data_IF_036515800699
#
_entry.id   IF_036515800699
#
_cell.length_a   1.000
_cell.length_b   1.000
_cell.length_c   1.000
_cell.angle_alpha   90.00
_cell.angle_beta   90.00
_cell.angle_gamma   90.00
#
_symmetry.space_group_name_H-M   'P 1'
#
loop_
_entity.id
_entity.type
_entity.pdbx_description
1 polymer ?
#
# COMPACT_ATOMS: atom_id res chain seq x y z
N UNK A 1 18.77 27.80 -0.07
CA UNK A 1 17.31 27.85 0.33
C UNK A 1 16.46 26.98 -0.06
N UNK A 2 15.82 26.27 0.69
CA UNK A 2 14.63 24.97 0.73
C UNK A 2 13.55 25.72 0.28
N UNK A 3 12.35 25.49 -0.42
CA UNK A 3 11.27 26.16 -0.70
C UNK A 3 10.13 25.28 -0.22
N UNK A 4 10.51 23.67 -0.74
CA UNK A 4 9.38 22.79 -0.10
C UNK A 4 9.47 21.78 0.42
N UNK A 5 8.62 20.74 0.57
CA UNK A 5 9.08 19.47 1.52
C UNK A 5 7.83 18.38 0.66
N UNK A 6 9.06 17.71 -0.06
CA UNK A 6 8.08 16.18 -0.95
C UNK A 6 8.20 14.96 -0.03
N UNK A 7 7.47 14.44 0.97
CA UNK A 7 7.28 13.54 1.21
C UNK A 7 7.48 12.09 0.36
N UNK A 8 7.74 11.36 0.22
CA UNK A 8 7.53 10.03 -0.02
C UNK A 8 6.27 9.28 1.03
N UNK A 9 5.57 8.43 0.75
CA UNK A 9 4.75 7.71 1.37
C UNK A 9 4.93 6.51 1.63
N UNK A 10 5.49 5.62 1.26
CA UNK A 10 5.60 4.72 1.20
C UNK A 10 7.31 4.28 1.87
N UNK A 11 7.00 3.69 3.10
CA UNK A 11 8.04 3.68 3.53
C UNK A 11 8.90 4.80 4.58
N UNK A 12 8.43 5.84 4.12
CA UNK A 12 8.77 7.18 4.70
C UNK A 12 7.32 7.79 6.02
N UNK A 13 6.72 7.59 5.23
CA UNK A 13 5.35 8.16 5.97
C UNK A 13 4.33 6.93 6.90
N UNK A 14 4.71 5.43 6.37
CA UNK A 14 3.89 4.43 6.89
C UNK A 14 4.69 3.38 6.07
N UNK A 15 4.53 1.78 6.82
CA UNK A 15 4.81 0.77 6.40
C UNK A 15 3.87 0.41 5.72
N UNK A 16 3.48 0.58 4.41
CA UNK A 16 2.44 -0.16 3.57
C UNK A 16 2.30 -0.88 2.29
N UNK A 17 3.83 -1.46 2.60
CA UNK A 17 4.31 -2.83 2.01
C UNK A 17 3.95 -4.02 2.88
N UNK A 18 3.92 -4.05 4.37
CA UNK A 18 3.21 -4.93 4.98
C UNK A 18 2.08 -5.16 4.84
N UNK A 19 1.23 -4.00 4.75
CA UNK A 19 0.24 -3.75 5.03
C UNK A 19 -0.68 -4.49 3.57
N UNK A 20 0.10 -3.99 2.46
CA UNK A 20 -0.60 -5.00 0.94
C UNK A 20 -0.17 -6.36 1.11
N UNK A 21 0.81 -6.42 1.42
CA UNK A 21 1.11 -7.74 1.42
C UNK A 21 0.15 -8.83 2.81
N UNK A 22 -0.14 -8.52 3.44
CA UNK A 22 -1.33 -8.92 4.58
C UNK A 22 -2.38 -8.69 3.77
N UNK A 23 -2.99 -7.98 3.14
CA UNK A 23 -4.63 -7.97 2.22
C UNK A 23 -4.14 -9.23 1.35
N UNK A 24 -3.11 -9.07 0.31
CA UNK A 24 -2.64 -10.01 -0.78
C UNK A 24 -2.99 -11.06 0.04
N UNK A 25 -2.32 -11.93 0.65
CA UNK A 25 -2.19 -12.94 1.43
C UNK A 25 -3.41 -13.73 2.13
N UNK A 26 -4.55 -12.44 2.93
CA UNK A 26 -5.98 -12.60 2.70
C UNK A 26 -6.87 -13.25 1.75
N UNK A 27 -6.59 -12.31 0.69
CA UNK A 27 -7.47 -12.59 -0.44
C UNK A 27 -6.90 -13.53 -1.50
N UNK A 28 -5.56 -14.02 -1.54
CA UNK A 28 -5.09 -15.49 -2.22
C UNK A 28 -5.75 -16.20 -1.36
N UNK A 29 -5.77 -16.70 0.04
CA UNK A 29 -5.79 -17.68 1.01
C UNK A 29 -7.99 -18.03 0.80
N UNK A 30 -8.58 -16.55 0.70
CA UNK A 30 -9.98 -16.57 0.30
C UNK A 30 -10.32 -17.25 -1.20
N UNK A 31 -9.02 -17.26 -2.25
CA UNK A 31 -9.58 -17.91 -2.96
C UNK A 31 -9.36 -19.11 -2.94
N UNK A 32 -8.96 -19.85 -1.95
CA UNK A 32 -8.77 -21.24 -1.43
C UNK A 32 -7.20 -21.55 -2.00
N UNK A 33 -6.08 -20.83 -1.70
CA UNK A 33 -4.42 -21.11 -1.85
C UNK A 33 -4.34 -20.12 -0.15
N UNK A 34 -4.05 -21.36 0.45
CA UNK A 34 -3.63 -20.50 1.77
C UNK A 34 -2.44 -20.30 1.42
N UNK A 35 -2.25 -18.92 1.62
CA UNK A 35 -0.58 -17.64 1.87
C UNK A 35 -0.91 -17.05 3.09
N UNK A 36 0.80 -17.29 3.28
CA UNK A 36 1.17 -15.88 4.48
C UNK A 36 1.56 -14.78 3.76
N UNK A 37 1.77 -14.29 5.36
CA UNK A 37 2.30 -12.69 4.99
C UNK A 37 3.76 -12.80 4.07
N UNK A 38 4.04 -13.82 4.60
CA UNK A 38 5.59 -14.70 4.43
C UNK A 38 6.00 -14.77 2.82
N UNK A 39 4.61 -15.95 2.41
CA UNK A 39 4.52 -16.42 0.85
C UNK A 39 4.41 -15.05 -0.14
N UNK A 40 3.62 -14.02 0.61
CA UNK A 40 3.34 -13.24 -0.61
C UNK A 40 4.31 -12.22 -0.80
N UNK A 41 5.09 -11.99 0.17
CA UNK A 41 6.40 -11.18 0.05
C UNK A 41 7.45 -11.43 -1.07
N UNK A 42 7.50 -13.03 -0.98
CA UNK A 42 7.81 -14.00 -1.76
C UNK A 42 7.27 -13.61 -3.14
N UNK A 43 6.64 -13.91 -3.29
CA UNK A 43 5.50 -14.23 -4.41
C UNK A 43 5.81 -13.15 -5.19
N UNK A 44 4.84 -11.93 -4.80
CA UNK A 44 4.49 -10.19 -4.87
C UNK A 44 5.38 -9.27 -4.98
N UNK A 45 6.47 -8.91 -3.98
CA UNK A 45 6.60 -7.74 -3.88
C UNK A 45 7.65 -7.34 -4.92
N UNK A 46 7.66 -6.37 -5.25
CA UNK A 46 8.18 -5.55 -6.03
C UNK A 46 7.99 -5.55 -7.37
N UNK A 47 6.60 -6.60 -7.24
CA UNK A 47 6.19 -7.10 -8.81
C UNK A 47 4.96 -5.97 -9.27
N UNK A 48 4.46 -5.96 -10.43
CA UNK A 48 3.51 -4.88 -10.94
C UNK A 48 2.12 -5.68 -10.79
N UNK A 49 1.28 -4.73 -10.46
CA UNK A 49 -0.25 -5.44 -10.12
C UNK A 49 -0.52 -6.47 -11.14
N UNK A 50 -0.45 -6.52 -12.19
CA UNK A 50 -0.63 -6.99 -13.63
C UNK A 50 0.01 -8.28 -13.53
N UNK A 51 1.12 -8.29 -13.37
CA UNK A 51 1.80 -10.05 -12.87
C UNK A 51 1.39 -9.94 -11.71
N UNK A 52 1.09 -10.19 -11.04
CA UNK A 52 0.63 -10.44 -9.26
C UNK A 52 -1.05 -11.10 -9.53
N UNK A 53 -1.60 -10.33 -10.70
CA UNK A 53 -2.90 -10.92 -10.72
C UNK A 53 -2.35 -12.72 -12.03
N UNK A 54 -1.50 -12.37 -12.52
CA UNK A 54 -1.37 -13.61 -14.10
C UNK A 54 -0.85 -14.36 -13.18
N UNK A 55 -0.04 -14.19 -12.11
CA UNK A 55 0.56 -15.37 -10.57
C UNK A 55 -0.46 -15.71 -9.96
N UNK A 56 -1.71 -14.98 -9.52
CA UNK A 56 -2.60 -15.75 -8.87
C UNK A 56 -3.58 -16.18 -9.27
N UNK A 57 -3.89 -16.11 -10.84
CA UNK A 57 -4.31 -16.68 -11.64
C UNK A 57 -4.16 -18.25 -12.33
N UNK A 58 -2.70 -18.23 -12.14
CA UNK A 58 -1.69 -19.95 -12.33
C UNK A 58 -1.70 -20.89 -11.35
N UNK A 59 -1.63 -19.96 -9.68
CA UNK A 59 -1.76 -20.69 -9.26
C UNK A 59 -3.16 -21.14 -8.56
N UNK A 60 -4.65 -20.36 -8.64
CA UNK A 60 -5.41 -20.40 -8.82
C UNK A 60 -6.25 -21.37 -9.44
N UNK A 61 -5.26 -21.53 -10.81
CA UNK A 61 -6.63 -22.19 -11.79
C UNK A 61 -6.98 -21.85 -12.86
N UNK A 62 -7.58 -20.72 -12.63
CA UNK A 62 -9.11 -19.66 -13.46
C UNK A 62 -8.51 -18.55 -13.07
N UNK A 63 -9.49 -17.24 -14.15
CA UNK A 63 -9.12 -16.19 -14.31
C UNK A 63 -9.57 -15.78 -13.25
N UNK A 64 -9.80 -14.70 -12.77
CA UNK A 64 -9.94 -13.65 -11.89
C UNK A 64 -10.95 -12.73 -12.40
N UNK A 65 -12.10 -11.99 -11.48
CA UNK A 65 -13.02 -11.39 -12.02
C UNK A 65 -12.48 -9.59 -12.40
N UNK A 66 -12.86 -9.22 -13.58
CA UNK A 66 -12.67 -7.47 -14.09
C UNK A 66 -12.33 -6.48 -12.99
N UNK A 67 -13.75 -7.22 -11.53
CA UNK A 67 -13.40 -6.12 -10.43
C UNK A 67 -12.10 -6.64 -9.59
N UNK A 68 -11.36 -7.95 -9.86
CA UNK A 68 -10.27 -8.17 -8.58
C UNK A 68 -9.59 -6.65 -8.61
N UNK A 69 -9.09 -6.12 -9.17
CA UNK A 69 -8.17 -5.12 -9.39
C UNK A 69 -8.47 -4.03 -8.10
N UNK A 70 -10.23 -3.46 -8.82
CA UNK A 70 -10.66 -2.60 -7.88
C UNK A 70 -11.06 -2.94 -5.93
N UNK A 71 -11.53 -4.08 -6.50
CA UNK A 71 -12.12 -5.20 -4.60
C UNK A 71 -10.45 -5.12 -3.71
N UNK A 72 -9.27 -5.09 -4.77
CA UNK A 72 -7.81 -5.40 -3.96
C UNK A 72 -7.92 -3.91 -3.19
N UNK A 73 -7.43 -3.28 -4.24
CA UNK A 73 -7.56 -1.54 -4.41
C UNK A 73 -8.07 -0.81 -3.55
N UNK A 74 -9.73 -1.20 -2.99
CA UNK A 74 -10.58 -0.79 -1.78
C UNK A 74 -10.47 -2.03 0.12
N UNK A 75 -10.17 -2.55 -0.59
CA UNK A 75 -9.56 -3.33 0.65
C UNK A 75 -8.05 -3.01 1.09
N UNK A 76 -7.51 -2.82 0.27
CA UNK A 76 -5.86 -2.36 0.76
C UNK A 76 -6.24 -0.84 1.47
N UNK A 77 -6.97 -0.12 0.89
CA UNK A 77 -7.33 1.36 1.12
C UNK A 77 -8.11 1.34 2.35
N UNK A 78 -8.96 0.37 2.40
CA UNK A 78 -9.72 0.39 3.94
C UNK A 78 -8.77 0.11 5.05
N UNK A 79 -7.91 -0.86 4.94
CA UNK A 79 -7.19 -0.79 6.07
C UNK A 79 -6.02 -0.16 6.46
N UNK A 80 -5.72 0.43 5.31
CA UNK A 80 -4.76 1.52 5.30
C UNK A 80 -5.62 2.75 6.54
N UNK A 81 -6.51 3.27 6.08
CA UNK A 81 -7.60 4.14 6.98
C UNK A 81 -7.56 3.39 8.33
N UNK A 82 -7.46 1.89 8.61
CA UNK A 82 -7.73 1.86 10.05
C UNK A 82 -6.54 1.47 10.49
N UNK A 83 -6.04 1.18 10.05
CA UNK A 83 -4.09 0.85 10.85
C UNK A 83 -3.20 1.69 10.54
N UNK A 84 -3.02 2.59 9.42
CA UNK A 84 -1.88 3.51 9.27
C UNK A 84 -1.43 3.84 10.12
N UNK A 85 0.31 3.74 11.08
CA UNK A 85 0.26 4.51 11.80
C UNK A 85 1.73 5.51 11.37
N UNK A 86 1.92 6.55 11.89
CA UNK A 86 2.86 7.26 11.28
C UNK A 86 4.15 7.12 11.95
N UNK A 87 5.27 6.81 11.06
CA UNK A 87 6.55 6.78 10.85
C UNK A 87 7.08 7.21 12.20
N UNK A 88 7.65 6.94 13.74
CA UNK A 88 7.98 7.63 14.24
C UNK A 88 9.06 8.79 14.14
N UNK A 89 8.68 10.22 14.35
CA UNK A 89 9.38 11.29 14.78
C UNK A 89 8.71 11.46 13.22
N UNK A 90 7.76 11.27 12.52
CA UNK A 90 7.46 12.45 11.33
C UNK A 90 6.57 13.42 11.34
N UNK A 91 5.99 12.72 12.45
CA UNK A 91 5.12 14.68 13.39
C UNK A 91 6.16 15.47 13.49
N UNK A 92 6.97 14.89 14.69
CA UNK A 92 8.11 16.19 14.76
C UNK A 92 8.37 16.78 14.30
N UNK A 93 9.24 16.21 13.13
CA UNK A 93 9.58 16.65 12.03
C UNK A 93 8.78 17.26 11.45
N UNK A 94 7.62 17.14 10.65
CA UNK A 94 6.83 18.11 9.94
C UNK A 94 6.53 19.35 11.00
N UNK A 95 6.44 19.43 12.17
CA UNK A 95 6.28 20.78 13.00
C UNK A 95 7.38 21.42 13.02
N UNK A 96 8.54 20.87 12.97
CA UNK A 96 9.56 21.64 12.83
C UNK A 96 9.69 22.91 11.28
N UNK A 97 9.03 21.82 10.23
CA UNK A 97 8.79 23.11 8.96
C UNK A 97 7.42 23.37 7.85
N UNK A 98 6.78 23.48 9.72
CA UNK A 98 5.17 24.47 9.21
C UNK A 98 4.92 25.72 8.53
N UNK A 99 5.93 26.47 8.19
CA UNK A 99 6.25 27.16 6.99
C UNK A 99 6.66 26.77 6.18
N UNK A 100 7.19 25.67 5.71
CA UNK A 100 7.57 25.18 4.08
C UNK A 100 5.88 24.56 3.64
N UNK A 101 5.26 24.91 2.39
CA UNK A 101 4.49 24.07 1.60
C UNK A 101 4.98 22.73 1.69
N UNK A 102 4.16 21.89 1.76
CA UNK A 102 4.98 20.28 1.84
C UNK A 102 3.69 19.93 0.87
N UNK A 103 3.92 18.49 0.18
CA UNK A 103 2.92 17.57 -0.47
C UNK A 103 3.53 15.95 -0.11
N UNK A 104 2.50 15.32 -0.54
CA UNK A 104 3.27 13.93 -0.42
C UNK A 104 2.92 13.61 -2.30
N UNK A 105 3.91 13.01 -2.26
CA UNK A 105 4.19 11.70 -3.46
C UNK A 105 3.93 10.88 -3.41
N UNK A 106 3.04 9.70 -3.67
CA UNK A 106 2.71 8.26 -3.89
C UNK A 106 2.70 7.47 -4.90
N UNK A 107 3.27 6.62 -4.85
CA UNK A 107 2.76 5.33 -6.06
C UNK A 107 1.43 5.04 -6.08
N UNK A 108 0.71 4.85 -4.93
CA UNK A 108 -0.56 4.49 -4.15
C UNK A 108 -1.64 5.02 -4.43
N UNK A 109 -1.55 5.30 -5.79
CA UNK A 109 -3.27 5.97 -6.35
C UNK A 109 -3.47 7.58 -5.90
N UNK A 110 -3.77 8.75 -6.59
CA UNK A 110 -4.05 9.87 -6.45
C UNK A 110 -4.56 10.49 -5.66
N UNK A 111 -5.37 9.46 -4.70
CA UNK A 111 -6.58 10.57 -3.54
C UNK A 111 -6.09 10.13 -2.60
N UNK A 112 -4.81 10.36 -1.99
CA UNK A 112 -4.81 10.39 -0.79
C UNK A 112 -3.75 11.86 -0.52
N UNK A 113 -4.53 13.11 -0.19
CA UNK A 113 -3.44 13.90 0.32
C UNK A 113 -4.38 14.68 1.71
N UNK A 114 -4.92 13.62 1.98
CA UNK A 114 -5.75 14.05 3.84
C UNK A 114 -5.33 12.73 4.83
N UNK A 115 -4.11 12.75 5.40
CA UNK A 115 -4.21 12.07 6.97
C UNK A 115 -3.11 12.64 7.16
N UNK A 116 -2.70 14.12 7.30
CA UNK A 116 -1.71 14.62 7.90
C UNK A 116 -2.37 16.57 8.46
N UNK A 117 -3.55 16.26 9.08
CA UNK A 117 -4.36 16.86 10.06
C UNK A 117 -4.02 16.82 11.20
#
# INVERSE_FOLDING_TARGET
MTKALIFDFDGVVADSEVLANTVLAEIVTELGVPTTVEDSYRCYLGKRFNEIVLEIEKTVGRTLSSSFGGDCEARTLDRFRQTLTPIAGVREFIAKFDHLPRCIASSLIAKQARCLS
#
